data_IF_979206342768
#
_entry.id   IF_979206342768
#
_cell.length_a   1.000
_cell.length_b   1.000
_cell.length_c   1.000
_cell.angle_alpha   90.00
_cell.angle_beta   90.00
_cell.angle_gamma   90.00
#
_symmetry.space_group_name_H-M   'P 1'
#
loop_
_entity.id
_entity.type
_entity.pdbx_description
1 polymer ?
#
# COMPACT_ATOMS: atom_id res chain seq x y z
N UNK A 1 20.33 -44.46 16.38
CA UNK A 1 20.31 -43.14 17.25
C UNK A 1 19.80 -42.33 16.15
N UNK A 2 18.29 -41.79 16.25
CA UNK A 2 17.32 -40.79 15.08
C UNK A 2 16.89 -39.57 15.54
N UNK A 3 17.75 -38.78 14.75
CA UNK A 3 17.78 -37.54 14.85
C UNK A 3 16.00 -36.52 15.08
N UNK A 4 16.07 -35.70 16.22
CA UNK A 4 14.95 -35.00 16.09
C UNK A 4 14.68 -33.80 15.36
N UNK A 5 13.58 -34.26 15.16
CA UNK A 5 13.46 -32.91 13.88
C UNK A 5 12.50 -32.23 14.26
N UNK A 6 12.83 -30.90 15.32
CA UNK A 6 11.97 -29.84 15.68
C UNK A 6 11.37 -28.82 14.69
N UNK A 7 10.61 -29.23 14.52
CA UNK A 7 9.84 -27.91 13.37
C UNK A 7 8.83 -26.96 14.27
N UNK A 8 9.84 -25.62 14.08
CA UNK A 8 9.53 -24.59 14.20
C UNK A 8 8.18 -24.15 14.23
N UNK A 9 7.69 -24.09 15.64
CA UNK A 9 5.95 -23.53 15.59
C UNK A 9 6.48 -21.93 15.12
N UNK A 10 5.59 -21.64 14.02
CA UNK A 10 5.26 -20.13 13.78
C UNK A 10 3.80 -19.60 15.00
N UNK A 11 4.77 -18.77 16.08
CA UNK A 11 3.83 -17.75 16.80
C UNK A 11 3.42 -16.92 15.99
N UNK A 12 1.44 -17.33 15.99
CA UNK A 12 0.65 -16.00 15.45
C UNK A 12 0.86 -14.37 16.86
N UNK A 13 1.23 -13.90 16.12
CA UNK A 13 1.50 -12.45 16.69
C UNK A 13 0.06 -11.81 16.52
N UNK A 14 -1.15 -12.22 17.33
CA UNK A 14 -2.14 -10.99 17.43
C UNK A 14 -2.23 -9.38 17.22
N UNK A 15 -2.05 -9.09 16.45
CA UNK A 15 -2.30 -7.51 15.95
C UNK A 15 -3.44 -7.28 16.54
N UNK A 16 -3.31 -6.53 18.14
CA UNK A 16 -4.59 -5.93 18.73
C UNK A 16 -5.31 -4.55 17.61
N UNK A 17 -6.18 -4.63 16.81
CA UNK A 17 -6.60 -3.93 16.10
C UNK A 17 -7.54 -2.49 17.18
N UNK A 18 -7.49 -1.49 17.59
CA UNK A 18 -7.97 -0.74 17.97
C UNK A 18 -8.84 -0.04 17.10
N UNK A 19 -10.27 -0.46 17.31
CA UNK A 19 -11.42 0.30 16.58
C UNK A 19 -11.43 1.44 15.95
N UNK A 20 -11.50 2.02 14.95
CA UNK A 20 -11.74 3.83 14.96
C UNK A 20 -13.07 4.04 14.49
N UNK A 21 -12.98 5.36 14.96
CA UNK A 21 -14.70 5.59 15.25
C UNK A 21 -15.43 5.74 14.42
N UNK A 22 -16.65 5.75 14.17
CA UNK A 22 -17.38 5.56 13.42
C UNK A 22 -17.96 6.95 13.60
N UNK A 23 -18.23 7.79 12.20
CA UNK A 23 -19.38 8.53 11.60
C UNK A 23 -18.24 9.25 10.30
N UNK A 24 -17.21 9.51 9.85
CA UNK A 24 -16.92 10.33 8.71
C UNK A 24 -15.94 9.63 7.66
N UNK A 25 -15.86 9.48 6.65
CA UNK A 25 -15.02 8.84 5.61
C UNK A 25 -13.64 9.87 6.11
N UNK A 26 -12.55 8.81 5.49
CA UNK A 26 -10.87 9.63 5.34
C UNK A 26 -11.28 10.49 4.75
N UNK A 27 -11.57 10.83 3.58
CA UNK A 27 -11.47 12.07 3.03
C UNK A 27 -12.02 13.16 3.23
N UNK A 28 -13.29 13.00 3.99
CA UNK A 28 -14.17 14.34 5.05
C UNK A 28 -13.44 14.57 5.52
N UNK A 29 -12.79 13.73 6.36
CA UNK A 29 -12.19 13.68 7.57
C UNK A 29 -10.63 14.52 7.50
N UNK A 30 -10.02 14.24 6.05
CA UNK A 30 -8.80 14.79 5.65
C UNK A 30 -9.30 16.12 5.34
N UNK A 31 -10.39 16.43 4.58
CA UNK A 31 -10.79 18.23 4.11
C UNK A 31 -11.06 19.05 5.24
N UNK A 32 -11.31 18.47 6.76
CA UNK A 32 -11.83 18.94 7.93
C UNK A 32 -10.02 18.94 8.13
N UNK A 33 -9.66 19.07 8.54
CA UNK A 33 -7.74 18.98 9.03
C UNK A 33 -7.80 20.73 8.96
N UNK A 34 -7.31 21.35 10.53
CA UNK A 34 -6.74 22.36 10.20
C UNK A 34 -5.68 22.81 9.17
N UNK A 35 -5.06 24.39 8.73
CA UNK A 35 -4.11 24.63 8.10
C UNK A 35 -3.12 24.31 8.74
N UNK A 36 -3.24 24.65 10.47
CA UNK A 36 -1.76 24.24 11.26
C UNK A 36 -1.89 23.19 10.97
N UNK A 37 -2.57 21.62 11.05
CA UNK A 37 -2.43 20.56 11.44
C UNK A 37 -1.63 19.94 9.73
N UNK A 38 -2.28 20.51 8.86
CA UNK A 38 -1.82 20.20 7.30
C UNK A 38 0.21 21.04 7.31
N UNK A 39 0.04 22.28 7.91
CA UNK A 39 1.70 22.30 7.49
C UNK A 39 2.46 21.83 8.48
N UNK A 40 1.67 21.33 9.84
CA UNK A 40 2.47 20.33 10.87
C UNK A 40 3.25 18.99 10.07
N UNK A 41 2.03 18.42 9.39
CA UNK A 41 2.33 17.20 8.55
C UNK A 41 2.86 17.38 7.35
N UNK A 42 2.83 18.38 6.73
CA UNK A 42 4.16 18.67 5.54
C UNK A 42 5.70 18.59 6.30
N UNK A 43 5.82 19.41 7.21
CA UNK A 43 6.86 19.61 7.80
C UNK A 43 7.54 17.98 8.03
N UNK A 44 6.30 17.44 8.88
CA UNK A 44 7.26 16.33 9.28
C UNK A 44 7.49 14.97 7.78
N UNK A 45 6.75 15.00 7.08
CA UNK A 45 6.98 14.31 5.86
C UNK A 45 8.06 14.67 4.92
N UNK A 46 8.07 16.06 4.89
CA UNK A 46 9.70 17.13 4.21
C UNK A 46 10.55 15.87 4.44
N UNK A 47 10.57 16.14 5.86
CA UNK A 47 11.75 15.38 6.47
C UNK A 47 11.83 13.69 6.52
N UNK A 48 11.10 12.99 6.95
CA UNK A 48 11.03 11.68 7.02
C UNK A 48 9.84 10.73 6.08
N UNK A 49 8.58 11.57 5.30
CA UNK A 49 7.94 10.91 4.45
C UNK A 49 9.09 10.20 3.40
N UNK A 50 8.03 9.18 2.65
CA UNK A 50 8.12 8.99 1.45
C UNK A 50 7.49 8.79 0.32
N UNK A 51 7.40 9.22 -0.72
CA UNK A 51 5.95 9.28 -1.91
C UNK A 51 6.83 8.21 -2.71
N UNK A 52 5.65 7.62 -3.60
CA UNK A 52 6.19 6.59 -4.92
C UNK A 52 4.64 5.87 -5.24
N UNK A 53 4.94 4.87 -6.57
CA UNK A 53 3.62 4.43 -7.07
C UNK A 53 4.52 3.01 -7.13
N UNK A 54 3.15 2.10 -6.75
CA UNK A 54 3.71 0.58 -6.69
C UNK A 54 2.91 -0.10 -8.00
N UNK A 55 3.92 0.00 -8.17
CA UNK A 55 3.43 -0.86 -9.45
C UNK A 55 3.12 -2.45 -9.39
N UNK A 56 2.49 -2.99 -8.38
CA UNK A 56 2.24 -3.98 -8.52
C UNK A 56 1.16 -4.71 -8.92
N UNK A 57 0.14 -3.19 -9.64
CA UNK A 57 -0.88 -3.80 -9.92
C UNK A 57 -0.54 -4.14 -11.50
N UNK A 58 0.52 -3.42 -11.91
CA UNK A 58 1.00 -3.43 -13.16
C UNK A 58 1.41 -4.90 -14.00
N UNK A 59 2.34 -5.71 -12.62
CA UNK A 59 3.15 -6.82 -12.98
C UNK A 59 1.98 -7.95 -12.38
N UNK A 60 0.59 -7.55 -12.20
CA UNK A 60 -0.46 -8.62 -11.63
C UNK A 60 -1.03 -9.60 -12.91
N UNK A 61 -0.78 -9.31 -14.03
CA UNK A 61 -1.76 -9.17 -15.37
C UNK A 61 -0.78 -9.30 -16.75
N UNK A 62 -0.10 -9.39 -17.51
CA UNK A 62 0.30 -9.53 -18.36
C UNK A 62 -0.15 -8.03 -19.24
N UNK A 63 -1.42 -8.22 -19.19
CA UNK A 63 -2.30 -6.69 -20.16
C UNK A 63 -2.76 -5.67 -19.11
N UNK A 64 -2.64 -5.59 -17.86
CA UNK A 64 -2.79 -4.92 -16.63
C UNK A 64 -2.83 -3.28 -17.30
N UNK A 65 -4.09 -2.67 -17.50
CA UNK A 65 -3.82 -1.36 -17.95
C UNK A 65 -4.32 -0.11 -17.58
N UNK A 66 -4.56 -0.60 -15.83
CA UNK A 66 -4.50 -0.11 -14.85
C UNK A 66 -2.96 0.32 -14.38
N UNK A 67 -3.29 2.43 -13.87
CA UNK A 67 -2.20 3.14 -13.41
C UNK A 67 -1.60 2.38 -11.93
N UNK A 68 -0.70 2.72 -11.62
CA UNK A 68 0.42 2.49 -10.75
C UNK A 68 -0.94 3.02 -9.61
N UNK A 69 -0.68 2.61 -8.40
CA UNK A 69 -1.06 2.61 -7.11
C UNK A 69 -0.31 3.79 -6.13
N UNK A 70 -0.50 5.30 -6.26
CA UNK A 70 0.38 5.96 -5.55
C UNK A 70 0.42 5.34 -4.04
N UNK A 71 1.65 5.79 -2.93
CA UNK A 71 1.66 5.54 -1.68
C UNK A 71 2.20 7.23 -0.92
N UNK A 72 1.86 7.23 0.26
CA UNK A 72 2.78 7.87 1.24
C UNK A 72 2.91 7.35 2.37
N UNK A 73 4.49 7.05 2.81
CA UNK A 73 4.60 6.42 4.33
C UNK A 73 5.52 6.97 4.91
N UNK A 74 5.05 6.87 6.33
CA UNK A 74 6.45 7.30 6.98
C UNK A 74 6.59 6.49 7.97
N UNK A 75 7.84 6.51 8.41
CA UNK A 75 8.27 5.14 9.45
C UNK A 75 9.29 5.92 10.40
N UNK A 76 9.08 5.75 11.79
CA UNK A 76 10.38 6.50 12.81
C UNK A 76 10.27 5.37 14.21
N UNK A 77 11.02 5.75 15.51
CA UNK A 77 10.82 5.36 16.58
C UNK A 77 10.49 6.13 17.67
N UNK A 78 9.69 7.17 17.11
CA UNK A 78 8.57 7.98 18.05
C UNK A 78 7.04 7.47 17.82
N UNK A 79 6.62 6.83 18.83
CA UNK A 79 5.09 6.20 18.41
C UNK A 79 3.95 7.18 18.49
N UNK A 80 3.94 8.15 19.40
CA UNK A 80 3.32 9.16 19.85
C UNK A 80 3.17 10.21 18.67
N UNK A 81 4.41 10.60 17.60
CA UNK A 81 4.08 11.29 16.64
C UNK A 81 3.24 10.65 15.20
N UNK A 82 3.71 9.35 15.45
CA UNK A 82 2.85 8.49 13.70
C UNK A 82 1.63 8.50 14.06
N UNK A 83 1.35 7.97 15.93
CA UNK A 83 0.20 8.30 16.10
C UNK A 83 -0.65 9.01 16.13
N UNK A 84 -0.23 10.41 15.98
CA UNK A 84 -1.14 11.85 15.52
C UNK A 84 -1.35 11.96 14.04
N UNK A 85 -0.21 11.73 13.40
CA UNK A 85 -0.31 11.58 12.28
C UNK A 85 -1.58 10.58 12.02
N UNK A 86 -1.44 9.40 12.54
CA UNK A 86 -2.61 8.18 12.33
C UNK A 86 -3.63 8.77 12.48
N UNK A 87 -3.96 8.80 13.72
CA UNK A 87 -5.18 10.26 13.75
C UNK A 87 -6.11 11.11 12.86
N UNK A 88 -5.00 12.14 12.41
CA UNK A 88 -5.31 13.03 11.80
C UNK A 88 -5.90 12.66 9.93
N UNK A 89 -5.18 11.56 9.81
CA UNK A 89 -6.34 10.78 8.41
C UNK A 89 -6.85 9.69 8.58
N UNK A 90 -7.07 9.34 10.00
CA UNK A 90 -8.35 8.07 10.31
C UNK A 90 -7.59 7.24 9.70
N UNK A 91 -6.09 6.57 10.23
CA UNK A 91 -5.31 5.00 9.15
C UNK A 91 -5.06 4.47 10.91
N UNK A 92 -4.55 3.34 10.32
CA UNK A 92 -4.19 2.61 11.13
C UNK A 92 -2.54 2.88 11.00
N UNK A 93 -1.74 2.26 11.75
CA UNK A 93 -0.45 2.07 11.76
C UNK A 93 0.29 1.14 12.51
N UNK A 94 1.69 0.14 12.14
CA UNK A 94 1.87 -0.83 12.53
C UNK A 94 3.35 -1.13 12.73
N UNK A 95 3.62 -2.06 13.46
CA UNK A 95 5.23 -1.82 14.02
C UNK A 95 5.60 -3.13 13.30
N UNK A 96 7.02 -3.47 12.80
CA UNK A 96 7.12 -4.64 12.36
C UNK A 96 7.82 -5.48 13.39
N UNK A 97 8.32 -7.11 13.51
CA UNK A 97 8.52 -7.56 14.51
C UNK A 97 9.90 -7.37 14.36
N UNK A 98 10.72 -7.16 12.77
CA UNK A 98 12.20 -7.16 13.33
C UNK A 98 12.49 -5.47 13.25
N UNK A 99 13.15 -5.46 14.82
CA UNK A 99 13.71 -4.33 15.00
C UNK A 99 14.64 -3.70 14.50
N UNK A 100 15.51 -2.52 14.53
CA UNK A 100 16.29 -1.74 13.96
C UNK A 100 17.70 -2.31 14.44
N UNK A 101 18.80 -1.95 14.02
CA UNK A 101 20.40 -2.32 14.41
C UNK A 101 20.57 -1.89 15.80
N UNK A 102 19.82 -1.19 16.29
CA UNK A 102 20.18 -0.55 17.45
C UNK A 102 18.80 -1.18 18.12
N UNK A 103 18.82 -2.28 17.69
CA UNK A 103 17.21 -2.86 19.02
C UNK A 103 16.05 -2.26 19.36
N UNK A 104 16.03 -1.24 18.38
CA UNK A 104 14.26 0.14 18.42
C UNK A 104 13.22 -0.29 17.38
N UNK A 105 12.49 -0.15 18.52
CA UNK A 105 11.06 -0.52 17.71
C UNK A 105 10.85 0.61 16.42
N UNK A 106 9.77 0.28 15.46
CA UNK A 106 9.88 1.37 14.68
C UNK A 106 8.09 1.06 13.86
N UNK A 107 7.42 2.22 13.93
CA UNK A 107 6.28 2.59 14.05
C UNK A 107 6.08 3.32 12.75
N UNK A 108 5.28 2.37 11.52
CA UNK A 108 5.16 2.98 10.33
C UNK A 108 3.64 3.28 9.68
N UNK A 109 3.37 4.31 9.53
CA UNK A 109 2.07 4.88 9.39
C UNK A 109 2.07 4.53 7.62
N UNK A 110 1.44 4.33 6.54
CA UNK A 110 1.40 3.65 5.07
C UNK A 110 -0.33 4.32 4.31
N UNK A 111 -0.40 5.16 3.74
CA UNK A 111 -1.59 5.70 3.20
C UNK A 111 -1.28 5.17 1.53
N UNK A 112 -2.51 4.72 1.33
CA UNK A 112 -2.18 4.00 -0.20
C UNK A 112 -3.73 3.81 -0.47
N UNK A 113 -4.51 4.10 -0.10
CA UNK A 113 -5.77 4.38 -0.81
C UNK A 113 -6.27 5.71 -1.48
N UNK A 114 -6.27 5.54 -2.52
CA UNK A 114 -6.61 6.73 -3.58
C UNK A 114 -7.50 8.01 -2.90
N UNK A 115 -8.49 7.79 -2.14
CA UNK A 115 -9.20 8.80 -1.88
C UNK A 115 -8.80 9.64 -0.97
N UNK A 116 -8.12 9.33 0.05
CA UNK A 116 -7.38 10.03 0.89
C UNK A 116 -6.36 10.44 0.03
N UNK A 117 -5.24 10.05 -0.71
CA UNK A 117 -4.08 10.59 -1.03
C UNK A 117 -4.97 11.90 -1.80
N UNK A 118 -5.62 11.52 -2.52
CA UNK A 118 -6.67 12.61 -3.38
C UNK A 118 -6.93 14.14 -3.06
N UNK A 119 -7.48 13.97 -1.23
CA UNK A 119 -7.43 14.82 -0.60
C UNK A 119 -6.64 14.96 0.12
N UNK A 120 -5.71 14.44 0.70
CA UNK A 120 -4.40 14.88 1.55
C UNK A 120 -3.54 15.79 0.05
N UNK A 121 -2.65 14.80 -0.60
CA UNK A 121 -1.33 15.72 -1.44
C UNK A 121 -1.60 17.05 -1.71
N UNK A 122 -3.06 17.24 -2.74
CA UNK A 122 -3.08 18.83 -3.29
C UNK A 122 -2.80 19.98 -1.90
N UNK A 123 -3.22 19.58 -1.06
CA UNK A 123 -2.94 20.33 0.71
C UNK A 123 -1.60 19.95 1.00
N UNK A 124 -1.02 19.36 0.85
CA UNK A 124 0.46 19.33 1.45
C UNK A 124 1.43 20.23 0.35
N UNK A 125 1.04 20.06 -0.96
CA UNK A 125 1.76 20.42 -2.28
C UNK A 125 2.67 21.48 -1.79
N UNK A 126 1.47 22.95 -1.63
CA UNK A 126 2.28 24.04 -1.38
C UNK A 126 3.57 23.86 -0.83
N UNK A 127 3.61 23.30 0.78
CA UNK A 127 4.57 23.26 2.02
C UNK A 127 5.81 22.71 1.33
N UNK A 128 5.87 21.91 0.53
CA UNK A 128 6.77 21.22 -0.06
C UNK A 128 7.77 22.13 -0.47
N UNK A 129 9.37 21.64 -0.14
CA UNK A 129 10.35 22.12 -0.81
C UNK A 129 10.47 21.05 -2.47
N UNK A 130 11.22 22.32 -3.39
CA UNK A 130 10.90 21.93 -4.59
C UNK A 130 11.26 20.66 -5.12
N UNK A 131 12.06 20.30 -4.38
CA UNK A 131 12.47 18.56 -4.44
C UNK A 131 11.38 17.94 -4.06
N UNK A 132 10.88 17.86 -3.27
CA UNK A 132 10.02 16.95 -2.65
C UNK A 132 8.75 17.39 -3.66
N UNK A 133 8.54 18.63 -4.02
CA UNK A 133 7.05 18.64 -4.38
C UNK A 133 7.25 17.82 -6.49
N UNK A 134 8.51 17.75 -6.74
CA UNK A 134 8.73 17.07 -8.03
C UNK A 134 8.53 15.30 -7.55
N UNK A 135 8.60 14.75 -6.54
CA UNK A 135 8.32 13.76 -5.63
C UNK A 135 6.50 13.14 -5.90
N UNK A 136 6.09 13.98 -5.37
CA UNK A 136 4.08 14.30 -4.53
C UNK A 136 3.86 14.54 -6.43
N UNK A 137 4.34 15.40 -7.35
CA UNK A 137 3.95 15.77 -8.07
C UNK A 137 3.26 14.34 -9.60
N UNK A 138 4.05 13.51 -9.38
CA UNK A 138 4.43 12.14 -9.81
C UNK A 138 3.40 11.58 -9.42
N UNK A 139 3.07 11.32 -7.75
CA UNK A 139 1.88 11.11 -7.39
C UNK A 139 0.23 11.23 -7.70
N UNK A 140 0.46 12.82 -7.56
CA UNK A 140 -0.99 13.42 -8.13
C UNK A 140 -1.14 13.12 -9.09
N UNK A 141 -0.23 12.92 -10.13
CA UNK A 141 0.01 12.46 -11.83
C UNK A 141 -1.28 11.00 -11.88
N UNK A 142 -0.43 10.25 -10.65
CA UNK A 142 -0.86 9.11 -11.50
C UNK A 142 -2.07 8.77 -10.58
N UNK A 143 -2.68 9.85 -9.53
CA UNK A 143 -4.13 9.81 -8.72
C UNK A 143 -5.17 10.06 -10.14
N UNK A 144 -4.74 11.28 -10.60
CA UNK A 144 -5.82 11.73 -11.83
C UNK A 144 -5.86 10.86 -13.44
N UNK A 145 -4.68 9.70 -13.27
CA UNK A 145 -4.49 9.34 -14.22
C UNK A 145 -5.77 7.93 -13.74
N UNK A 146 -5.60 7.59 -13.00
CA UNK A 146 -6.51 6.42 -12.08
C UNK A 146 -7.84 7.14 -12.24
N UNK A 147 -8.53 8.41 -12.02
CA UNK A 147 -9.56 9.00 -11.90
C UNK A 147 -10.39 8.60 -13.51
N UNK A 148 -9.14 8.86 -14.71
CA UNK A 148 -9.93 8.84 -15.78
C UNK A 148 -9.83 7.49 -16.13
N UNK A 149 -8.88 6.84 -15.75
CA UNK A 149 -9.15 5.41 -15.98
C UNK A 149 -10.60 4.93 -15.40
N UNK A 150 -10.61 4.98 -14.36
CA UNK A 150 -12.17 4.46 -13.27
C UNK A 150 -13.45 5.30 -14.41
N UNK A 151 -13.23 6.36 -14.74
CA UNK A 151 -14.86 6.96 -15.34
C UNK A 151 -14.73 6.46 -16.52
N UNK A 152 -13.49 5.66 -17.34
CA UNK A 152 -13.63 5.12 -18.67
C UNK A 152 -13.98 3.52 -18.37
N UNK A 153 -14.64 3.12 -16.95
CA UNK A 153 -15.00 1.77 -16.83
C UNK A 153 -13.58 0.79 -16.98
N UNK A 154 -12.46 1.01 -16.64
CA UNK A 154 -11.66 0.72 -16.45
C UNK A 154 -11.38 -0.65 -15.20
N UNK A 155 -11.86 -0.60 -14.16
CA UNK A 155 -12.28 -1.76 -13.25
C UNK A 155 -13.29 -2.41 -14.06
N UNK A 156 -14.46 -2.29 -14.29
CA UNK A 156 -15.13 -3.50 -15.14
C UNK A 156 -14.64 -4.29 -16.31
N UNK A 157 -13.65 -3.20 -16.90
CA UNK A 157 -12.64 -4.13 -18.05
C UNK A 157 -11.94 -4.99 -17.78
N UNK A 158 -10.66 -4.72 -16.32
CA UNK A 158 -9.98 -5.32 -15.72
C UNK A 158 -10.76 -6.44 -14.97
N UNK A 159 -11.69 -6.32 -14.54
CA UNK A 159 -13.02 -7.88 -13.75
C UNK A 159 -13.07 -8.66 -14.79
N UNK A 160 -13.21 -8.25 -15.67
CA UNK A 160 -13.52 -9.09 -17.21
C UNK A 160 -11.80 -9.90 -17.21
N UNK A 161 -10.70 -8.93 -17.31
CA UNK A 161 -9.85 -9.76 -17.94
C UNK A 161 -9.33 -10.74 -16.85
N UNK A 162 -9.42 -10.51 -15.80
CA UNK A 162 -9.45 -11.45 -14.54
C UNK A 162 -10.24 -12.69 -14.64
N UNK A 163 -11.38 -12.76 -14.57
CA UNK A 163 -11.60 -13.68 -14.78
C UNK A 163 -11.58 -14.37 -16.01
N UNK A 164 -11.29 -14.42 -17.36
CA UNK A 164 -11.00 -14.64 -18.24
C UNK A 164 -9.40 -15.42 -17.97
N UNK A 165 -8.39 -14.77 -17.68
CA UNK A 165 -7.33 -14.64 -16.59
C UNK A 165 -7.31 -16.70 -16.15
N UNK A 166 -8.19 -16.11 -14.87
CA UNK A 166 -8.58 -17.71 -14.25
C UNK A 166 -9.37 -18.68 -15.03
N UNK A 167 -10.23 -18.35 -15.78
CA UNK A 167 -10.31 -19.57 -17.09
C UNK A 167 -9.60 -19.92 -17.43
N UNK A 168 -8.81 -19.33 -18.23
CA UNK A 168 -7.54 -20.44 -19.03
C UNK A 168 -6.61 -21.09 -18.34
N UNK A 169 -5.84 -20.45 -16.81
CA UNK A 169 -5.36 -20.81 -16.11
C UNK A 169 -5.93 -22.73 -15.35
N UNK A 170 -7.01 -22.90 -15.80
CA UNK A 170 -7.80 -24.06 -15.12
C UNK A 170 -7.67 -25.15 -16.49
N UNK A 171 -7.19 -24.72 -17.66
CA UNK A 171 -6.95 -25.69 -18.64
C UNK A 171 -5.38 -26.34 -18.36
N UNK A 172 -5.19 -26.98 -17.69
CA UNK A 172 -4.23 -28.06 -17.95
C UNK A 172 -4.53 -29.20 -18.63
N UNK A 173 -3.59 -29.42 -19.60
CA UNK A 173 -4.19 -30.65 -20.50
C UNK A 173 -3.60 -31.73 -19.29
N UNK A 174 -4.40 -32.78 -19.22
CA UNK A 174 -3.35 -34.26 -18.29
C UNK A 174 -2.61 -34.60 -19.41
N UNK A 175 -1.88 -34.64 -19.22
CA UNK A 175 -0.38 -35.33 -19.74
C UNK A 175 -0.71 -36.62 -20.24
N UNK A 176 -1.09 -37.00 -21.37
CA UNK A 176 -1.10 -38.73 -21.79
C UNK A 176 0.11 -38.79 -22.44
N UNK A 177 1.36 -39.08 -21.33
CA UNK A 177 3.08 -39.19 -21.86
C UNK A 177 3.41 -40.15 -21.07
N UNK A 178 3.09 -41.37 -20.70
CA UNK A 178 3.72 -42.41 -20.49
C UNK A 178 4.52 -43.26 -21.95
N UNK A 179 5.13 -42.73 -21.76
CA UNK A 179 6.24 -43.87 -22.39
C UNK A 179 7.63 -44.62 -21.65
N UNK A 180 7.05 -46.04 -21.69
CA UNK A 180 7.89 -46.52 -21.03
C UNK A 180 9.56 -46.81 -21.44
N UNK A 181 10.67 -46.95 -20.57
CA UNK A 181 11.95 -46.72 -20.99
C UNK A 181 11.97 -48.24 -21.88
N UNK A 182 12.32 -47.87 -23.26
CA UNK A 182 12.87 -48.71 -24.09
C UNK A 182 14.47 -49.78 -23.23
N UNK A 183 14.00 -50.82 -22.81
CA UNK A 183 15.08 -51.89 -22.08
C UNK A 183 15.68 -52.97 -23.52
N UNK A 184 17.14 -52.90 -23.92
CA UNK A 184 18.23 -53.41 -24.78
C UNK A 184 19.51 -53.44 -23.78
#
# INVERSE_FOLDING_TARGET
MPRSNQRNKKSHVSVEIKPLDPVKSSKELIESISDVDIAWMAGLLEGEGSFGLDKRSKQRYEKSTSPPGAYVKISMTDEDVIEKMAKLVNKTYYSPTRLTKKNKKVYILHIGDRESLLALLPRLFPYFGKRRQAEVQVCIDALEDWKKWLAEGGRSKMAKLGAEARNRKLVVPKSNDMVPPNIS
#
